data_IF_468382306840
#
_entry.id   IF_468382306840
#
_cell.length_a   1.000
_cell.length_b   1.000
_cell.length_c   1.000
_cell.angle_alpha   90.00
_cell.angle_beta   90.00
_cell.angle_gamma   90.00
#
_symmetry.space_group_name_H-M   'P 1'
#
loop_
_entity.id
_entity.type
_entity.pdbx_description
1 polymer ?
#
# COMPACT_ATOMS: atom_id res chain seq x y z
N UNK A 1 54.96 -34.54 51.55
CA UNK A 1 53.14 -34.89 51.98
C UNK A 1 53.03 -33.43 51.33
N UNK A 2 52.38 -33.33 50.28
CA UNK A 2 51.29 -32.31 49.35
C UNK A 2 49.81 -33.11 49.58
N UNK A 3 49.13 -31.79 50.98
CA UNK A 3 47.71 -32.45 50.99
C UNK A 3 47.09 -31.80 49.86
N UNK A 4 46.25 -32.00 48.97
CA UNK A 4 45.24 -31.17 48.07
C UNK A 4 43.99 -31.14 48.61
N UNK A 5 43.35 -29.99 48.70
CA UNK A 5 42.61 -29.39 49.33
C UNK A 5 41.25 -29.70 48.20
N UNK A 6 40.23 -30.06 47.79
CA UNK A 6 39.48 -31.01 47.12
C UNK A 6 38.30 -29.50 47.67
N UNK A 7 37.98 -28.66 46.78
CA UNK A 7 36.97 -27.48 46.89
C UNK A 7 35.42 -28.75 46.08
N UNK A 8 34.17 -28.47 46.53
CA UNK A 8 33.55 -29.25 45.63
C UNK A 8 32.44 -27.52 44.64
N UNK A 9 33.12 -27.69 43.62
CA UNK A 9 32.25 -26.67 42.71
C UNK A 9 31.07 -26.81 42.75
N UNK A 10 30.08 -26.22 43.74
CA UNK A 10 28.48 -26.14 43.41
C UNK A 10 28.05 -25.67 41.96
N UNK A 11 27.81 -26.31 41.24
CA UNK A 11 26.92 -26.21 39.81
C UNK A 11 26.08 -25.22 39.81
N UNK A 12 25.22 -23.75 40.06
CA UNK A 12 24.14 -23.40 40.15
C UNK A 12 23.66 -23.40 38.46
N UNK A 13 22.73 -23.98 38.46
CA UNK A 13 21.67 -24.17 36.82
C UNK A 13 20.87 -23.15 37.15
N UNK A 14 20.94 -22.24 36.79
CA UNK A 14 20.47 -20.67 36.40
C UNK A 14 19.19 -21.06 35.42
N UNK A 15 17.99 -21.23 35.65
CA UNK A 15 16.96 -21.61 34.47
C UNK A 15 16.47 -20.29 34.27
N UNK A 16 16.87 -20.03 32.96
CA UNK A 16 16.31 -18.60 32.41
C UNK A 16 14.77 -19.13 31.94
N UNK A 17 13.66 -18.71 32.77
CA UNK A 17 12.48 -18.32 32.32
C UNK A 17 12.65 -17.34 31.51
N UNK A 18 11.95 -17.84 30.32
CA UNK A 18 11.69 -17.28 28.94
C UNK A 18 10.25 -16.11 29.23
N UNK A 19 10.37 -15.28 29.30
CA UNK A 19 9.54 -14.56 29.35
C UNK A 19 8.44 -14.36 28.04
N UNK A 20 8.02 -15.44 27.64
CA UNK A 20 6.50 -14.74 26.30
C UNK A 20 6.36 -13.85 26.47
N UNK A 21 6.62 -12.60 26.45
CA UNK A 21 5.90 -11.14 26.51
C UNK A 21 4.44 -11.80 25.68
N UNK A 22 3.28 -11.65 25.87
CA UNK A 22 2.54 -11.48 25.22
C UNK A 22 2.02 -10.08 24.09
N UNK A 23 2.15 -10.73 23.25
CA UNK A 23 2.21 -9.93 21.64
C UNK A 23 0.65 -9.37 21.70
N UNK A 24 0.89 -7.88 21.97
CA UNK A 24 -0.32 -7.30 21.38
C UNK A 24 -0.72 -7.55 20.07
N UNK A 25 -2.03 -7.95 20.02
CA UNK A 25 -2.65 -8.47 18.82
C UNK A 25 -2.38 -7.28 17.96
N UNK A 26 -1.76 -7.40 16.83
CA UNK A 26 -1.96 -6.59 15.58
C UNK A 26 -2.97 -5.37 15.31
N UNK A 27 -2.84 -4.43 15.30
CA UNK A 27 -4.21 -3.65 15.01
C UNK A 27 -5.09 -4.28 13.98
N UNK A 28 -6.44 -4.63 14.10
CA UNK A 28 -7.21 -5.41 12.68
C UNK A 28 -7.80 -4.05 11.80
N UNK A 29 -7.11 -3.92 10.75
CA UNK A 29 -7.41 -2.94 9.83
C UNK A 29 -9.02 -3.03 9.24
N UNK A 30 -10.22 -2.75 9.27
CA UNK A 30 -11.69 -2.97 8.14
C UNK A 30 -11.09 -3.67 7.14
N UNK A 31 -11.72 -4.58 6.54
CA UNK A 31 -11.76 -4.55 4.96
C UNK A 31 -11.86 -3.97 4.16
N UNK A 32 -11.57 -4.17 2.59
CA UNK A 32 -11.57 -3.05 2.25
C UNK A 32 -12.93 -2.50 1.33
N UNK A 33 -14.25 -3.30 1.45
CA UNK A 33 -15.39 -2.99 1.63
C UNK A 33 -15.58 -2.14 2.73
N UNK A 34 -15.73 -2.33 3.96
CA UNK A 34 -15.52 -1.54 4.98
C UNK A 34 -14.93 -0.38 5.28
N UNK A 35 -14.13 -0.25 4.31
CA UNK A 35 -12.44 0.78 4.53
C UNK A 35 -12.80 1.59 3.20
N UNK A 36 -14.13 1.40 2.08
CA UNK A 36 -14.33 2.03 0.91
C UNK A 36 -14.23 3.31 1.23
N UNK A 37 -13.63 3.97 0.79
CA UNK A 37 -13.64 5.70 1.03
C UNK A 37 -14.77 6.88 0.49
N UNK A 38 -15.71 6.01 -0.19
CA UNK A 38 -16.89 6.34 -1.35
C UNK A 38 -18.27 6.10 -0.34
N UNK A 39 -18.04 4.71 0.11
CA UNK A 39 -19.28 4.66 0.81
C UNK A 39 -18.84 4.85 2.62
N UNK A 40 -17.79 5.55 2.92
CA UNK A 40 -17.63 6.08 4.23
C UNK A 40 -17.38 7.80 4.29
N UNK A 41 -18.10 7.94 2.94
CA UNK A 41 -18.45 9.77 2.67
C UNK A 41 -17.71 10.33 3.61
N UNK A 42 -16.07 10.31 3.06
CA UNK A 42 -15.42 11.52 3.61
C UNK A 42 -15.52 12.27 2.42
N UNK A 43 -15.23 13.65 3.36
CA UNK A 43 -15.29 15.13 2.95
C UNK A 43 -16.66 15.18 2.17
N UNK A 44 -17.14 14.51 1.96
CA UNK A 44 -18.91 14.80 1.46
C UNK A 44 -19.49 15.91 2.35
N UNK A 45 -20.19 16.78 1.95
CA UNK A 45 -21.19 18.32 2.38
C UNK A 45 -20.49 19.44 2.55
N UNK A 46 -21.51 20.19 2.44
CA UNK A 46 -20.55 22.12 2.37
C UNK A 46 -20.82 22.64 3.41
N UNK A 47 -20.35 23.07 4.60
CA UNK A 47 -18.87 21.99 5.00
C UNK A 47 -19.26 20.50 5.48
N UNK A 48 -18.15 19.69 4.97
CA UNK A 48 -17.97 17.99 5.59
C UNK A 48 -18.70 18.44 7.13
N UNK A 49 -19.35 17.12 7.50
CA UNK A 49 -19.00 16.60 9.00
C UNK A 49 -17.94 16.65 9.33
N UNK A 50 -17.81 17.40 11.01
CA UNK A 50 -16.39 17.25 11.52
C UNK A 50 -15.81 15.70 11.75
N UNK A 51 -16.43 14.28 11.79
CA UNK A 51 -15.75 12.94 12.15
C UNK A 51 -15.36 12.61 10.39
N UNK A 52 -15.87 13.22 9.62
CA UNK A 52 -15.94 13.06 7.98
C UNK A 52 -14.38 13.75 7.33
N UNK A 53 -13.89 14.60 7.90
CA UNK A 53 -13.29 15.86 7.83
C UNK A 53 -11.64 14.91 7.68
N UNK A 54 -10.94 15.01 6.09
CA UNK A 54 -9.33 14.96 6.28
C UNK A 54 -9.00 15.96 6.16
N UNK A 55 -7.42 15.51 6.74
CA UNK A 55 -6.88 16.95 7.43
C UNK A 55 -5.42 17.06 6.82
N UNK A 56 -4.55 18.02 7.10
CA UNK A 56 -3.39 17.69 7.50
C UNK A 56 -2.76 18.05 8.99
N UNK A 57 -3.36 18.92 9.46
CA UNK A 57 -3.42 19.72 10.68
C UNK A 57 -3.86 18.64 11.81
N UNK A 58 -4.13 17.34 11.36
CA UNK A 58 -4.35 16.16 12.91
C UNK A 58 -3.62 15.03 12.44
N UNK A 59 -3.24 15.28 10.92
CA UNK A 59 -2.35 13.78 9.78
C UNK A 59 -3.38 13.24 10.03
N UNK A 60 -4.64 13.42 9.93
CA UNK A 60 -5.76 12.19 9.37
C UNK A 60 -5.59 11.85 7.49
N UNK A 61 -5.10 12.75 6.93
CA UNK A 61 -4.58 12.77 5.69
C UNK A 61 -3.84 11.53 5.16
N UNK A 62 -2.72 11.10 6.18
CA UNK A 62 -2.07 9.38 6.58
C UNK A 62 -2.45 8.92 7.23
N UNK A 63 -3.77 8.96 7.18
CA UNK A 63 -4.22 7.65 8.86
C UNK A 63 -5.69 6.79 7.76
N UNK A 64 -4.81 5.74 8.40
CA UNK A 64 -5.95 4.63 7.67
C UNK A 64 -7.62 4.69 7.95
N UNK A 65 -8.67 4.96 7.81
CA UNK A 65 -9.06 4.14 6.22
C UNK A 65 -8.85 5.85 5.29
N UNK A 66 -8.45 7.33 6.06
CA UNK A 66 -8.73 8.08 5.50
C UNK A 66 -7.75 8.39 4.19
N UNK A 67 -6.71 7.51 4.47
CA UNK A 67 -5.96 7.81 3.12
C UNK A 67 -6.28 7.03 1.82
N UNK A 68 -7.13 6.28 2.30
CA UNK A 68 -7.72 5.86 0.61
C UNK A 68 -8.61 6.68 -0.10
N UNK A 69 -8.94 7.55 0.37
CA UNK A 69 -10.06 9.14 -0.02
C UNK A 69 -8.30 9.81 -0.58
N UNK A 70 -7.69 10.43 0.59
CA UNK A 70 -7.20 11.32 -0.02
C UNK A 70 -5.39 11.14 -0.65
N UNK A 71 -5.51 9.82 -0.87
CA UNK A 71 -4.36 10.05 -1.70
C UNK A 71 -4.70 10.22 -3.20
N UNK A 72 -5.96 9.99 -3.44
CA UNK A 72 -6.54 10.09 -4.37
C UNK A 72 -6.65 11.60 -5.03
N UNK A 73 -7.22 12.46 -3.52
CA UNK A 73 -7.81 13.46 -3.12
C UNK A 73 -6.82 14.76 -3.02
N UNK A 74 -5.50 14.39 -3.11
CA UNK A 74 -4.58 15.12 -2.80
C UNK A 74 -4.24 17.11 -3.01
N UNK A 75 -4.71 16.99 -3.82
CA UNK A 75 -4.98 18.64 -4.64
C UNK A 75 -5.69 19.15 -4.43
N UNK A 76 -7.08 18.94 -3.38
CA UNK A 76 -8.28 19.64 -2.83
C UNK A 76 -7.43 19.91 -1.21
N UNK A 77 -6.50 19.42 -0.58
CA UNK A 77 -5.53 19.50 0.28
C UNK A 77 -4.68 20.21 0.38
N UNK A 78 -3.70 20.06 -0.33
CA UNK A 78 -2.49 21.17 -0.81
C UNK A 78 -2.29 21.22 -2.31
N UNK A 79 -1.66 22.86 -2.16
CA UNK A 79 -1.36 23.67 -2.97
C UNK A 79 -0.35 22.58 -4.04
N UNK A 80 -0.81 22.24 -5.51
CA UNK A 80 -0.35 21.83 -6.75
C UNK A 80 -0.43 22.16 -7.77
N UNK A 81 0.84 22.04 -8.72
CA UNK A 81 1.00 22.75 -9.79
C UNK A 81 1.08 21.53 -10.99
N UNK A 82 0.26 21.72 -11.57
CA UNK A 82 -0.59 20.70 -12.96
C UNK A 82 1.45 21.41 -13.93
N UNK A 83 1.80 19.75 -13.96
CA UNK A 83 2.75 19.92 -15.04
C UNK A 83 2.09 18.75 -16.28
N UNK A 84 1.74 19.54 -17.56
CA UNK A 84 1.51 18.88 -18.50
C UNK A 84 2.73 17.81 -19.73
N UNK A 85 2.20 17.16 -19.59
CA UNK A 85 2.42 15.85 -20.42
C UNK A 85 3.38 16.44 -22.08
N UNK A 86 2.84 17.61 -22.27
CA UNK A 86 3.60 18.21 -23.65
C UNK A 86 2.69 18.33 -24.69
N UNK A 87 3.41 18.90 -25.86
CA UNK A 87 2.31 19.09 -27.09
C UNK A 87 2.53 17.74 -27.96
N UNK A 88 3.06 16.61 -27.37
CA UNK A 88 3.70 15.49 -28.16
C UNK A 88 2.20 14.77 -28.72
N UNK A 89 2.38 13.80 -29.00
CA UNK A 89 0.98 12.41 -29.82
C UNK A 89 1.14 11.58 -28.55
N UNK A 90 -0.13 10.91 -28.35
CA UNK A 90 -0.29 9.95 -26.90
C UNK A 90 -0.34 8.82 -27.96
N UNK A 91 0.43 7.97 -27.37
CA UNK A 91 1.22 6.74 -28.12
C UNK A 91 -0.20 5.47 -26.80
N UNK A 92 -1.07 5.12 -28.32
CA UNK A 92 -2.28 4.29 -27.24
C UNK A 92 -1.42 3.02 -27.52
N UNK A 93 -1.93 2.50 -26.32
CA UNK A 93 -1.48 1.13 -25.79
C UNK A 93 -2.41 -0.10 -26.22
N UNK A 94 -2.16 -0.89 -27.05
CA UNK A 94 -3.91 -1.92 -27.10
C UNK A 94 -3.87 -2.80 -26.16
N UNK A 95 -5.09 -2.74 -25.94
CA UNK A 95 -5.81 -3.91 -25.00
C UNK A 95 -6.06 -5.31 -25.58
N UNK A 96 -6.11 -6.08 -24.60
CA UNK A 96 -5.86 -7.50 -24.92
C UNK A 96 -6.73 -7.95 -23.50
N UNK A 97 -7.34 -7.62 -22.92
CA UNK A 97 -7.99 -7.64 -21.43
C UNK A 97 -7.67 -9.47 -21.47
N UNK A 98 -7.42 -9.85 -20.67
CA UNK A 98 -7.76 -11.84 -20.26
C UNK A 98 -8.25 -12.04 -18.79
N UNK A 99 -9.86 -11.94 -19.08
CA UNK A 99 -10.58 -11.78 -18.22
C UNK A 99 -10.14 -13.31 -16.92
N UNK A 100 -9.45 -14.18 -17.06
CA UNK A 100 -9.25 -15.01 -16.73
C UNK A 100 -7.91 -14.47 -15.38
N UNK A 101 -7.40 -13.75 -15.54
CA UNK A 101 -6.21 -13.22 -14.77
C UNK A 101 -6.85 -12.64 -13.32
N UNK A 102 -8.06 -12.60 -13.22
CA UNK A 102 -8.85 -11.84 -11.85
C UNK A 102 -8.91 -13.59 -10.93
N UNK A 103 -9.19 -14.62 -11.69
CA UNK A 103 -9.29 -15.65 -11.13
C UNK A 103 -8.04 -17.21 -10.85
N UNK A 104 -6.87 -16.22 -11.32
CA UNK A 104 -5.13 -16.80 -10.84
C UNK A 104 -5.38 -17.05 -9.19
N UNK A 105 -5.27 -18.52 -9.47
CA UNK A 105 -4.99 -18.30 -7.64
C UNK A 105 -3.59 -18.56 -6.95
N UNK A 106 -2.67 -18.55 -6.02
CA UNK A 106 -2.11 -18.77 -5.32
C UNK A 106 -1.49 -18.62 -3.94
N UNK A 107 -0.82 -19.37 -3.75
CA UNK A 107 -0.15 -19.12 -1.74
C UNK A 107 0.20 -18.35 -1.76
N UNK A 108 0.13 -16.97 -0.86
CA UNK A 108 0.55 -15.76 -0.29
C UNK A 108 1.51 -16.63 0.70
N UNK A 109 2.97 -15.65 0.38
CA UNK A 109 3.96 -16.17 1.39
C UNK A 109 3.87 -16.15 3.03
N UNK A 110 4.09 -17.31 3.89
CA UNK A 110 3.39 -17.35 5.01
C UNK A 110 1.97 -17.74 5.66
N UNK A 111 1.42 -18.06 4.15
CA UNK A 111 0.37 -18.58 4.76
C UNK A 111 0.00 -20.06 3.99
N UNK A 112 -1.34 -20.75 4.77
CA UNK A 112 -1.91 -21.62 4.39
C UNK A 112 -2.99 -22.07 3.84
N UNK A 113 -3.72 -20.43 3.34
CA UNK A 113 -4.75 -20.81 2.35
C UNK A 113 -4.32 -20.07 0.82
N UNK A 114 -5.08 -20.76 -0.24
CA UNK A 114 -4.73 -20.15 -1.33
C UNK A 114 -5.70 -18.89 -1.45
N UNK A 115 -5.49 -17.78 -2.37
CA UNK A 115 -5.88 -17.08 -2.50
C UNK A 115 -6.18 -16.52 -3.86
N UNK A 116 -7.23 -15.75 -4.51
CA UNK A 116 -7.33 -16.04 -6.29
C UNK A 116 -6.66 -14.25 -6.20
N UNK A 117 -6.43 -14.04 -7.38
CA UNK A 117 -5.99 -12.53 -7.79
C UNK A 117 -6.63 -11.20 -7.32
N UNK A 118 -7.90 -11.50 -7.73
CA UNK A 118 -9.04 -10.40 -6.90
C UNK A 118 -9.16 -9.82 -5.79
N UNK A 119 -9.50 -11.41 -4.65
CA UNK A 119 -8.72 -11.47 -3.34
C UNK A 119 -7.76 -10.51 -2.88
N UNK A 120 -6.59 -10.87 -3.30
CA UNK A 120 -5.44 -10.01 -3.18
C UNK A 120 -5.23 -8.50 -2.88
N UNK A 121 -5.70 -8.33 -4.29
CA UNK A 121 -6.44 -7.18 -4.49
C UNK A 121 -7.15 -5.96 -3.77
N UNK A 122 -7.75 -6.36 -3.15
CA UNK A 122 -9.08 -6.33 -1.67
C UNK A 122 -8.28 -6.58 -0.56
N UNK A 123 -7.39 -7.75 -0.42
CA UNK A 123 -6.82 -7.70 0.94
C UNK A 123 -5.59 -6.84 0.91
N UNK A 124 -5.27 -6.67 -0.12
CA UNK A 124 -3.82 -5.66 -0.47
C UNK A 124 -4.60 -3.75 0.04
N UNK A 125 -5.79 -3.55 -0.12
CA UNK A 125 -6.27 -2.30 -0.68
C UNK A 125 -6.14 -1.60 -1.59
N UNK A 126 -5.89 -2.10 -2.91
CA UNK A 126 -5.31 -1.72 -4.17
C UNK A 126 -6.33 -0.77 -4.51
N UNK A 127 -6.04 0.67 -5.25
CA UNK A 127 -7.20 1.37 -5.64
C UNK A 127 -7.36 1.41 -6.95
N UNK A 128 -5.75 1.11 -7.74
CA UNK A 128 -5.78 1.01 -9.27
C UNK A 128 -4.29 -0.02 -9.54
N UNK A 129 -4.61 -0.41 -10.62
CA UNK A 129 -4.07 -1.28 -11.07
C UNK A 129 -4.30 -1.62 -12.13
N UNK A 130 -2.86 -1.61 -13.26
CA UNK A 130 -2.39 -1.78 -14.77
C UNK A 130 -1.73 -2.44 -14.83
N UNK A 131 -1.65 -4.17 -15.93
CA UNK A 131 -0.40 -4.85 -16.19
C UNK A 131 -0.59 -5.25 -17.66
N UNK A 132 0.66 -4.73 -17.92
CA UNK A 132 1.21 -4.59 -19.62
C UNK A 132 2.01 -6.17 -19.93
N UNK A 133 1.45 -6.64 -20.69
CA UNK A 133 2.40 -7.40 -21.37
C UNK A 133 2.27 -7.59 -22.95
N UNK A 134 3.87 -7.26 -22.88
CA UNK A 134 4.36 -7.14 -24.49
C UNK A 134 3.88 -5.74 -25.14
N UNK A 135 3.94 -4.74 -24.56
CA UNK A 135 3.17 -3.43 -24.92
C UNK A 135 1.58 -3.62 -25.02
N UNK A 136 0.88 -4.72 -24.55
CA UNK A 136 -0.46 -4.38 -24.65
C UNK A 136 -0.88 -4.47 -23.11
N UNK A 137 -2.33 -3.54 -22.25
CA UNK A 137 -2.92 -3.76 -21.50
C UNK A 137 -3.88 -5.32 -21.30
N UNK A 138 -3.60 -6.09 -20.65
CA UNK A 138 -3.92 -7.30 -20.24
C UNK A 138 -5.02 -7.31 -19.40
N UNK A 139 -4.87 -6.33 -17.89
CA UNK A 139 -5.70 -6.36 -16.74
C UNK A 139 -5.50 -4.77 -16.55
N UNK A 140 -7.03 -4.44 -16.31
CA UNK A 140 -6.85 -2.97 -15.45
C UNK A 140 -8.25 -2.89 -14.69
N UNK A 141 -8.06 -2.41 -13.44
CA UNK A 141 -8.84 -2.20 -12.66
C UNK A 141 -8.73 -1.22 -11.94
N UNK A 142 -9.98 -0.72 -11.19
CA UNK A 142 -10.08 0.85 -10.59
C UNK A 142 -11.02 0.68 -9.11
N UNK A 143 -10.85 0.73 -8.18
CA UNK A 143 -11.06 0.57 -7.27
C UNK A 143 -12.05 2.39 -6.22
N UNK A 144 -12.30 2.03 -5.30
CA UNK A 144 -12.35 2.97 -4.55
C UNK A 144 -12.94 4.32 -4.87
N UNK A 145 -12.17 5.30 -4.90
CA UNK A 145 -12.56 7.07 -5.51
C UNK A 145 -11.26 7.11 -6.54
N UNK A 146 -10.61 5.88 -6.64
CA UNK A 146 -10.15 6.30 -8.20
C UNK A 146 -10.56 5.96 -9.25
N UNK A 147 -10.35 6.56 -10.54
CA UNK A 147 -10.91 6.26 -11.97
C UNK A 147 -9.92 6.33 -12.82
N UNK A 148 -10.03 5.91 -13.72
CA UNK A 148 -9.01 5.09 -15.25
C UNK A 148 -8.43 6.87 -15.33
N UNK A 149 -9.44 8.50 -14.92
CA UNK A 149 -8.28 9.36 -15.96
C UNK A 149 -8.07 10.07 -14.33
N UNK A 150 -8.78 9.41 -12.78
CA UNK A 150 -8.28 9.86 -11.64
C UNK A 150 -6.67 10.30 -11.33
N UNK A 151 -6.31 11.03 -10.37
CA UNK A 151 -4.71 10.83 -9.84
C UNK A 151 -4.94 10.40 -8.66
N UNK A 152 -3.58 9.52 -8.57
CA UNK A 152 -3.33 9.07 -6.82
C UNK A 152 -2.06 9.75 -6.88
N UNK A 153 -1.99 9.65 -5.88
CA UNK A 153 -0.23 10.00 -5.32
C UNK A 153 0.86 9.03 -5.23
N UNK A 154 1.96 9.25 -6.16
CA UNK A 154 2.93 8.26 -6.51
C UNK A 154 3.93 7.81 -5.55
N UNK A 155 4.01 8.88 -4.60
CA UNK A 155 4.76 8.62 -3.44
C UNK A 155 6.38 8.84 -3.88
N UNK A 156 7.48 7.74 -3.20
CA UNK A 156 8.67 6.81 -3.79
C UNK A 156 8.73 7.11 -4.99
N UNK A 157 7.96 6.66 -5.93
CA UNK A 157 7.38 5.93 -7.48
C UNK A 157 8.09 7.16 -8.21
N UNK A 158 8.19 8.22 -7.63
CA UNK A 158 8.29 9.77 -8.10
C UNK A 158 10.12 9.94 -8.36
N UNK A 159 10.84 8.77 -7.71
CA UNK A 159 11.74 8.89 -7.50
C UNK A 159 12.63 7.87 -9.06
N UNK A 160 12.16 7.03 -9.35
CA UNK A 160 11.83 6.34 -10.74
C UNK A 160 11.64 7.25 -11.92
N UNK A 161 10.87 8.05 -11.51
CA UNK A 161 10.81 9.01 -13.09
C UNK A 161 11.77 9.95 -12.98
N UNK A 162 12.21 10.82 -11.81
CA UNK A 162 13.47 11.26 -11.59
C UNK A 162 14.56 10.84 -12.51
N UNK A 163 14.76 9.42 -12.02
CA UNK A 163 16.03 8.78 -12.28
C UNK A 163 15.85 8.61 -14.16
N UNK A 164 14.45 8.30 -14.69
CA UNK A 164 14.51 8.46 -16.21
C UNK A 164 14.99 9.81 -16.91
N UNK A 165 14.09 10.72 -16.15
CA UNK A 165 14.57 11.93 -16.93
C UNK A 165 16.25 12.54 -16.40
N UNK A 166 16.90 12.22 -15.72
CA UNK A 166 18.36 12.19 -15.52
C UNK A 166 18.84 11.70 -16.85
N UNK A 167 18.54 10.21 -16.59
CA UNK A 167 19.26 9.41 -17.78
C UNK A 167 18.86 9.90 -19.22
N UNK A 168 17.54 10.38 -19.36
CA UNK A 168 17.29 10.92 -20.91
C UNK A 168 18.35 12.42 -20.87
N UNK A 169 18.33 13.14 -19.84
CA UNK A 169 19.33 14.43 -19.76
C UNK A 169 20.73 13.90 -20.36
N UNK A 170 21.14 12.89 -19.79
CA UNK A 170 22.37 12.64 -20.32
C UNK A 170 22.20 11.92 -21.28
N UNK A 171 21.61 11.55 -21.93
CA UNK A 171 21.62 11.08 -23.36
C UNK A 171 21.58 11.93 -24.69
N UNK A 172 21.11 13.20 -24.03
CA UNK A 172 21.32 14.42 -25.20
C UNK A 172 22.71 14.94 -25.33
#
# INVERSE_FOLDING_TARGET
MLKFLHYPMALTLLTAASLVGAQTPAPSFPDAARSDPVALGWMVGSPPPPDKLVQFADGSVYSFPRLRWSFSNFRQMAPTTQVGRGLGGIQTLPRREIESLGKIEFLPLGQSVAMNWEDSLAATYTDGIVVLHRGQVVYERYTGVLKPEGQHIAMSVTKSFFGVIAASLIAE
#
